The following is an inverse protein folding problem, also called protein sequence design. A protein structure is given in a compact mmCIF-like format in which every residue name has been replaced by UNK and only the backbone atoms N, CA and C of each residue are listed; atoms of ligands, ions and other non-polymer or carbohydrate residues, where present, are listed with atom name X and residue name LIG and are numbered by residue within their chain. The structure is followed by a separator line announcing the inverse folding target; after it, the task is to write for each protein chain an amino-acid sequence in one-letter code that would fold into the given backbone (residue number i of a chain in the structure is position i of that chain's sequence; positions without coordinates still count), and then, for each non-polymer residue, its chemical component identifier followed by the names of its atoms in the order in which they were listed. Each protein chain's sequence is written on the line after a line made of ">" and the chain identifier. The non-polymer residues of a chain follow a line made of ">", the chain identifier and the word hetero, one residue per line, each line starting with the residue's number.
data_IF_285948989344
#
_entry.id   IF_285948989344
#
_cell.length_a   1.000
_cell.length_b   1.000
_cell.length_c   1.000
_cell.angle_alpha   90.00
_cell.angle_beta   90.00
_cell.angle_gamma   90.00
#
_symmetry.space_group_name_H-M   'P 1'
#
loop_
_entity.id
_entity.type
_entity.pdbx_description
1 polymer ?
#
# COMPACT_ATOMS: atom_id res chain seq x y z
N UNK A 1 -22.58 33.71 -3.06
CA UNK A 1 -22.43 32.21 -3.14
C UNK A 1 -21.04 32.01 -2.65
N UNK A 2 -20.30 31.46 -1.93
CA UNK A 2 -18.55 31.19 -1.42
C UNK A 2 -18.76 29.63 -2.80
N UNK A 3 -17.86 29.98 -3.53
CA UNK A 3 -17.87 28.66 -4.66
C UNK A 3 -16.18 27.87 -3.73
N UNK A 4 -16.60 26.78 -3.31
CA UNK A 4 -15.85 25.88 -2.84
C UNK A 4 -14.92 25.37 -4.30
N UNK A 5 -13.78 25.84 -4.05
CA UNK A 5 -12.91 25.28 -5.40
C UNK A 5 -12.86 24.20 -4.55
N UNK A 6 -13.55 23.04 -5.50
CA UNK A 6 -13.53 21.63 -5.50
C UNK A 6 -12.49 21.11 -6.15
N UNK A 7 -11.08 20.30 -5.47
CA UNK A 7 -10.70 19.73 -6.10
C UNK A 7 -11.02 18.12 -6.92
N UNK A 8 -10.68 18.45 -8.08
CA UNK A 8 -11.69 17.58 -9.54
C UNK A 8 -10.36 16.67 -9.64
N UNK A 9 -11.36 15.06 -9.56
CA UNK A 9 -10.59 13.85 -9.90
C UNK A 9 -11.11 13.40 -11.31
N UNK A 10 -11.90 13.99 -11.85
CA UNK A 10 -13.13 13.27 -12.73
C UNK A 10 -11.66 12.67 -13.96
N UNK A 11 -11.34 11.85 -14.82
CA UNK A 11 -11.08 11.25 -15.88
C UNK A 11 -10.82 12.43 -16.95
N UNK A 12 -11.20 13.63 -17.07
CA UNK A 12 -11.75 13.98 -18.52
C UNK A 12 -11.15 15.64 -17.75
N UNK A 13 -10.78 15.59 -16.43
CA UNK A 13 -9.89 17.24 -15.75
C UNK A 13 -9.01 17.17 -16.33
N UNK A 14 -8.91 18.53 -17.04
CA UNK A 14 -6.92 19.35 -17.18
C UNK A 14 -6.49 18.72 -15.79
N UNK A 15 -6.12 19.04 -14.51
CA UNK A 15 -5.67 18.81 -13.52
C UNK A 15 -6.00 17.52 -12.71
N UNK A 16 -6.49 16.51 -12.88
CA UNK A 16 -7.29 15.67 -12.35
C UNK A 16 -5.79 14.58 -11.88
N UNK A 17 -4.97 14.34 -13.21
CA UNK A 17 -3.92 13.26 -12.86
C UNK A 17 -2.72 13.76 -11.61
N UNK A 18 -2.58 15.35 -11.51
CA UNK A 18 -1.89 15.81 -10.85
C UNK A 18 -2.47 15.47 -9.41
N UNK A 19 -4.01 15.84 -9.48
CA UNK A 19 -4.25 15.85 -8.09
C UNK A 19 -4.63 14.22 -7.28
N UNK A 20 -4.94 13.02 -8.48
CA UNK A 20 -4.51 12.01 -8.04
C UNK A 20 -2.94 11.46 -7.47
N UNK A 21 -2.43 12.38 -8.45
CA UNK A 21 -0.47 11.90 -8.09
C UNK A 21 -0.18 12.26 -6.58
N UNK A 22 -0.98 13.17 -6.48
CA UNK A 22 -0.58 14.22 -4.95
C UNK A 22 -1.12 13.54 -3.71
N UNK A 23 -2.49 12.92 -4.26
CA UNK A 23 -3.48 12.60 -2.78
C UNK A 23 -3.12 11.39 -2.64
N UNK A 24 -3.33 10.63 -3.87
CA UNK A 24 -3.29 8.74 -3.73
C UNK A 24 -1.69 8.15 -4.16
N UNK A 25 -0.88 8.36 -5.16
CA UNK A 25 -0.01 7.86 -5.82
C UNK A 25 1.28 8.09 -5.18
N UNK A 26 1.41 9.63 -4.65
CA UNK A 26 2.91 9.74 -4.28
C UNK A 26 2.66 9.33 -2.33
N UNK A 27 1.94 9.33 -1.54
CA UNK A 27 1.74 8.92 -0.11
C UNK A 27 1.67 7.35 -0.31
N UNK A 28 0.95 6.67 -1.40
CA UNK A 28 0.90 5.01 -1.45
C UNK A 28 2.59 4.60 -1.65
N UNK A 29 3.40 5.75 -2.98
CA UNK A 29 4.44 4.89 -2.97
C UNK A 29 5.77 5.51 -2.01
N UNK A 30 5.67 6.26 -1.40
CA UNK A 30 6.12 6.58 0.16
C UNK A 30 6.27 5.55 1.03
N UNK A 31 4.46 5.33 0.88
CA UNK A 31 4.32 4.28 2.21
C UNK A 31 5.11 2.72 1.60
N UNK A 32 5.29 2.72 0.56
CA UNK A 32 5.66 0.82 -0.08
C UNK A 32 6.85 1.21 -0.30
N UNK A 33 7.71 2.60 -0.13
CA UNK A 33 9.17 2.73 0.11
C UNK A 33 9.72 2.25 1.12
N UNK A 34 9.05 3.48 2.25
CA UNK A 34 9.55 3.32 3.55
C UNK A 34 9.30 2.00 4.40
N UNK A 35 8.31 0.96 3.70
CA UNK A 35 8.10 -0.65 4.05
C UNK A 35 9.03 -1.48 3.50
N UNK A 36 9.66 -1.24 2.12
CA UNK A 36 10.79 -1.89 2.00
C UNK A 36 12.03 -1.85 2.52
N UNK A 37 12.04 -0.32 3.07
CA UNK A 37 13.46 0.29 4.12
C UNK A 37 13.10 -0.49 5.32
N UNK A 38 12.52 -1.41 5.74
CA UNK A 38 12.01 -1.59 7.08
C UNK A 38 11.44 -0.50 8.16
N UNK A 39 11.09 0.76 7.60
CA UNK A 39 10.66 1.83 8.16
C UNK A 39 8.79 1.64 8.37
N UNK A 40 8.40 0.44 9.20
CA UNK A 40 6.97 -0.09 9.05
C UNK A 40 6.21 0.96 10.08
N UNK A 41 6.52 1.74 10.79
CA UNK A 41 5.98 2.87 11.69
C UNK A 41 5.51 4.21 11.41
N UNK A 42 6.68 4.66 10.01
CA UNK A 42 6.56 5.53 9.48
C UNK A 42 5.56 5.11 8.03
N UNK A 43 5.76 4.09 7.53
CA UNK A 43 5.05 3.51 6.35
C UNK A 43 3.97 3.51 6.68
N UNK A 44 3.28 2.87 8.12
CA UNK A 44 1.76 2.96 8.55
C UNK A 44 1.21 4.76 8.73
N UNK A 45 2.22 5.68 8.91
CA UNK A 45 1.57 6.69 8.98
C UNK A 45 1.15 7.55 7.88
N UNK A 46 1.93 6.66 6.34
CA UNK A 46 1.89 7.29 5.11
C UNK A 46 0.35 6.73 4.90
N UNK A 47 0.32 5.51 5.10
CA UNK A 47 -1.06 4.43 4.60
C UNK A 47 -2.16 5.34 4.93
N UNK A 48 -1.89 5.73 7.05
CA UNK A 48 -3.21 6.19 7.28
C UNK A 48 -3.64 7.79 6.40
N UNK A 49 -2.36 8.21 5.46
CA UNK A 49 -3.44 9.37 4.50
C UNK A 49 -4.26 9.07 3.57
N UNK A 50 -4.21 7.55 3.28
CA UNK A 50 -5.39 7.30 2.16
C UNK A 50 -6.43 6.56 2.82
N UNK A 51 -5.59 5.75 3.77
CA UNK A 51 -6.47 4.14 4.73
C UNK A 51 -6.27 4.35 5.88
N UNK A 52 -7.29 4.70 6.58
CA UNK A 52 -7.49 4.89 8.43
C UNK A 52 -8.58 3.76 8.90
N UNK A 53 -8.03 2.31 8.91
CA UNK A 53 -8.94 1.58 9.55
C UNK A 53 -9.32 1.65 11.19
N UNK A 54 -9.05 2.81 11.82
CA UNK A 54 -8.79 2.70 13.36
C UNK A 54 -9.57 4.26 13.11
N UNK A 55 -10.53 4.59 12.58
CA UNK A 55 -10.85 5.53 12.54
C UNK A 55 -12.69 5.21 13.47
N UNK A 56 -12.66 6.07 14.68
CA UNK A 56 -13.88 6.08 15.36
C UNK A 56 -14.86 7.11 15.38
N UNK A 57 -15.13 8.02 13.98
CA UNK A 57 -15.38 8.68 13.20
C UNK A 57 -16.84 8.07 13.07
N UNK A 58 -18.40 8.57 13.47
CA UNK A 58 -19.61 8.68 13.38
C UNK A 58 -20.19 9.00 11.90
N UNK A 59 -19.16 8.31 10.93
CA UNK A 59 -19.69 7.96 9.29
C UNK A 59 -19.89 6.67 8.98
N UNK A 60 -20.65 6.94 8.03
CA UNK A 60 -21.61 4.98 7.60
C UNK A 60 -20.14 4.81 7.16
N UNK A 61 -20.04 3.31 7.28
CA UNK A 61 -19.24 2.53 6.60
C UNK A 61 -19.39 1.94 5.24
N UNK A 62 -18.57 2.36 4.03
CA UNK A 62 -17.00 2.19 4.41
C UNK A 62 -16.61 3.83 4.35
N UNK A 63 -17.29 4.73 3.94
CA UNK A 63 -16.52 5.77 3.73
C UNK A 63 -15.72 6.43 4.66
N UNK A 64 -16.15 5.79 6.24
CA UNK A 64 -15.11 6.73 7.21
C UNK A 64 -14.01 6.40 7.69
N UNK A 65 -13.16 4.84 6.17
CA UNK A 65 -12.21 4.55 6.68
C UNK A 65 -10.95 5.34 5.55
N UNK A 66 -11.73 5.68 4.64
CA UNK A 66 -11.09 6.37 3.59
C UNK A 66 -10.84 8.25 3.16
N UNK A 67 -9.41 8.27 3.54
CA UNK A 67 -9.52 9.92 3.72
C UNK A 67 -9.49 10.66 2.28
N UNK A 68 -8.71 9.95 0.92
CA UNK A 68 -8.95 10.87 -0.41
C UNK A 68 -10.27 10.94 -0.71
N UNK A 69 -10.87 11.86 -1.37
CA UNK A 69 -12.27 12.20 -1.76
C UNK A 69 -12.50 11.30 -2.31
N UNK A 70 -12.24 10.96 -3.40
CA UNK A 70 -12.43 9.77 -4.59
C UNK A 70 -13.07 8.59 -4.06
N UNK A 71 -12.39 8.44 -2.55
CA UNK A 71 -12.39 6.71 -2.48
C UNK A 71 -13.69 7.08 -1.06
N UNK A 72 -13.84 8.00 0.06
CA UNK A 72 -14.26 8.90 1.05
C UNK A 72 -16.03 9.28 -0.05
N UNK A 73 -15.81 9.33 -1.17
CA UNK A 73 -17.38 9.17 -2.04
C UNK A 73 -18.37 8.00 -2.33
N UNK A 74 -17.54 7.11 -2.27
CA UNK A 74 -17.39 5.80 -2.56
C UNK A 74 -18.81 4.99 -1.14
N UNK A 75 -19.99 5.11 -2.16
CA UNK A 75 -20.97 4.02 -1.25
C UNK A 75 -20.71 2.42 -1.73
N UNK A 76 -21.01 1.37 -0.18
CA UNK A 76 -21.72 0.06 -0.77
C UNK A 76 -22.26 0.01 -2.18
N UNK A 77 -23.56 0.40 -2.89
CA UNK A 77 -24.06 0.39 -3.88
C UNK A 77 -22.58 0.52 -5.08
N UNK A 78 -21.68 1.43 -5.03
CA UNK A 78 -20.91 1.79 -5.79
C UNK A 78 -19.93 0.98 -5.98
N UNK A 79 -19.47 0.22 -5.16
CA UNK A 79 -18.55 -0.95 -4.92
C UNK A 79 -19.43 -2.15 -5.54
N UNK A 80 -20.67 -2.57 -5.26
CA UNK A 80 -21.74 -3.38 -6.54
C UNK A 80 -21.69 -3.58 -7.71
N UNK A 81 -21.59 -1.91 -8.11
CA UNK A 81 -21.67 -1.76 -9.69
C UNK A 81 -20.26 -2.32 -10.35
N UNK A 82 -19.56 -1.76 -9.44
CA UNK A 82 -17.89 -1.96 -10.05
C UNK A 82 -17.62 -3.66 -9.81
N UNK A 83 -18.40 -4.85 -8.99
CA UNK A 83 -17.97 -6.16 -9.60
C UNK A 83 -17.98 -6.85 -11.07
N UNK A 84 -16.98 -7.79 -10.88
CA UNK A 84 -16.98 -8.34 -12.41
C UNK A 84 -18.26 -8.67 -12.79
N UNK A 85 -18.81 -9.28 -11.95
CA UNK A 85 -20.17 -9.91 -12.33
C UNK A 85 -20.98 -9.08 -12.76
N UNK A 86 -21.04 -7.61 -12.14
CA UNK A 86 -22.06 -6.65 -12.93
C UNK A 86 -21.83 -6.21 -13.75
N UNK A 87 -20.79 -6.13 -14.31
CA UNK A 87 -19.90 -5.41 -15.47
C UNK A 87 -20.47 -6.22 -16.62
N UNK A 88 -19.68 -7.71 -16.01
CA UNK A 88 -20.21 -8.81 -17.18
C UNK A 88 -21.66 -8.95 -17.71
N UNK A 89 -22.29 -9.18 -16.74
CA UNK A 89 -23.79 -8.89 -16.82
C UNK A 89 -24.46 -7.78 -17.59
N UNK A 90 -23.95 -6.37 -17.61
CA UNK A 90 -24.59 -5.63 -18.25
C UNK A 90 -23.33 -4.60 -19.40
N UNK A 91 -23.00 -5.65 -20.02
CA UNK A 91 -21.55 -5.60 -21.35
C UNK A 91 -22.16 -4.85 -22.13
N UNK A 92 -23.59 -5.12 -22.42
CA UNK A 92 -24.06 -4.55 -23.75
C UNK A 92 -24.11 -2.95 -23.86
N UNK A 93 -23.88 -2.18 -22.27
CA UNK A 93 -24.52 -0.99 -22.14
C UNK A 93 -23.01 -0.21 -22.67
N UNK A 94 -23.11 1.26 -23.30
CA UNK A 94 -22.40 1.58 -24.25
C UNK A 94 -20.97 2.07 -23.52
N UNK A 95 -20.74 2.39 -21.98
CA UNK A 95 -19.88 2.62 -21.09
C UNK A 95 -19.16 1.44 -20.75
N UNK A 96 -19.68 0.11 -20.61
CA UNK A 96 -18.67 -0.52 -20.25
C UNK A 96 -17.97 -1.00 -22.03
N UNK A 97 -18.82 -1.45 -22.95
CA UNK A 97 -18.49 -1.53 -24.27
C UNK A 97 -16.57 -0.59 -24.45
N UNK A 98 -16.69 0.75 -24.01
CA UNK A 98 -15.80 1.47 -24.23
C UNK A 98 -14.61 0.95 -23.65
N UNK A 99 -15.15 0.90 -22.25
CA UNK A 99 -13.69 0.24 -20.80
C UNK A 99 -13.13 -0.91 -21.62
N UNK A 100 -14.00 -1.68 -22.06
CA UNK A 100 -13.82 -2.98 -22.79
C UNK A 100 -12.87 -2.83 -23.87
N UNK A 101 -13.23 -1.99 -24.97
CA UNK A 101 -12.18 -1.50 -26.25
C UNK A 101 -10.99 -0.92 -25.75
N UNK A 102 -11.00 0.27 -24.24
CA UNK A 102 -9.77 0.70 -24.15
C UNK A 102 -8.72 -0.39 -23.22
N UNK A 103 -9.38 -1.66 -22.81
CA UNK A 103 -8.72 -2.63 -22.28
C UNK A 103 -7.89 -3.66 -23.71
N UNK A 104 -8.65 -3.97 -24.20
CA UNK A 104 -8.41 -4.68 -25.50
C UNK A 104 -7.32 -3.63 -26.04
N UNK A 105 -7.12 -2.94 -26.46
CA UNK A 105 -6.46 -2.01 -27.13
C UNK A 105 -4.78 -2.02 -25.88
N UNK A 106 -5.03 -2.06 -24.76
CA UNK A 106 -4.02 -1.94 -23.86
C UNK A 106 -4.06 -2.89 -22.72
N UNK A 107 -3.88 -4.50 -22.96
CA UNK A 107 -4.07 -5.76 -22.02
C UNK A 107 -2.99 -5.45 -20.81
N UNK A 108 -1.79 -4.58 -21.08
CA UNK A 108 -1.01 -4.75 -19.95
C UNK A 108 -0.66 -3.55 -19.03
N UNK A 109 -1.62 -2.30 -19.52
CA UNK A 109 -1.35 -1.32 -18.79
C UNK A 109 -3.02 -1.29 -17.31
N UNK A 110 -2.32 -1.73 -16.35
CA UNK A 110 -3.29 -2.17 -15.22
C UNK A 110 -3.69 -0.76 -14.55
N UNK A 111 -3.42 0.24 -14.55
CA UNK A 111 -3.51 1.59 -13.76
C UNK A 111 -4.94 2.47 -15.17
N UNK A 112 -4.77 2.17 -16.54
CA UNK A 112 -5.71 2.11 -17.17
C UNK A 112 -6.79 1.77 -17.10
N UNK A 113 -7.08 0.56 -16.43
CA UNK A 113 -8.27 -0.15 -15.75
C UNK A 113 -8.73 0.23 -14.64
N UNK A 114 -7.95 0.73 -13.15
CA UNK A 114 -7.81 1.15 -12.33
C UNK A 114 -8.81 2.58 -12.07
N UNK A 115 -8.15 3.51 -13.38
CA UNK A 115 -8.34 4.90 -13.45
C UNK A 115 -10.31 4.48 -13.66
N UNK A 116 -10.69 3.41 -14.44
CA UNK A 116 -12.03 3.55 -14.94
C UNK A 116 -12.84 3.15 -13.75
N UNK A 117 -11.93 1.95 -12.63
CA UNK A 117 -12.37 1.77 -11.70
C UNK A 117 -11.75 1.99 -10.02
N UNK A 118 -11.75 2.72 -9.80
CA UNK A 118 -11.49 3.33 -8.53
C UNK A 118 -10.94 1.86 -7.10
N UNK A 119 -12.21 1.24 -7.08
CA UNK A 119 -11.86 0.36 -6.55
C UNK A 119 -10.96 -0.57 -6.24
N UNK A 120 -10.15 -1.36 -7.68
CA UNK A 120 -8.60 -1.62 -8.31
C UNK A 120 -7.72 -0.65 -7.21
N UNK A 121 -7.47 0.81 -7.27
CA UNK A 121 -6.68 1.24 -6.36
C UNK A 121 -6.99 1.20 -4.89
N UNK A 122 -8.06 0.87 -4.41
CA UNK A 122 -8.72 0.89 -2.98
C UNK A 122 -8.03 -0.77 -2.43
N UNK A 123 -8.15 -1.53 -3.42
CA UNK A 123 -7.72 -2.98 -2.95
C UNK A 123 -6.37 -3.31 -3.19
N UNK A 124 -5.81 -2.57 -4.04
CA UNK A 124 -4.04 -2.51 -3.38
C UNK A 124 -3.84 -1.81 -2.44
N UNK A 125 -4.52 -0.41 -2.42
CA UNK A 125 -3.94 -0.15 -0.59
C UNK A 125 -4.17 -0.98 0.76
N UNK A 126 -5.32 -1.51 0.76
CA UNK A 126 -5.86 -2.51 1.81
C UNK A 126 -4.66 -3.97 1.47
N UNK A 127 -4.26 -4.37 0.46
CA UNK A 127 -3.31 -5.18 0.09
C UNK A 127 -1.82 -4.85 0.50
N UNK A 128 -1.18 -3.58 0.30
CA UNK A 128 0.30 -2.76 0.60
C UNK A 128 0.11 -2.33 2.32
N UNK A 129 -1.36 -2.39 3.02
CA UNK A 129 -1.27 -2.19 4.29
C UNK A 129 -1.11 -3.70 5.06
N UNK A 130 -1.65 -4.62 4.54
CA UNK A 130 -1.39 -5.88 5.29
C UNK A 130 0.05 -6.53 4.85
N UNK A 131 0.69 -6.59 3.39
CA UNK A 131 2.07 -6.66 3.44
C UNK A 131 2.71 -6.03 4.32
N UNK A 132 2.30 -4.67 4.74
CA UNK A 132 3.46 -3.96 5.89
C UNK A 132 2.96 -4.46 7.06
N UNK A 133 1.64 -4.80 7.68
CA UNK A 133 1.70 -5.37 9.22
C UNK A 133 2.14 -6.77 9.08
N UNK A 134 2.29 -7.12 8.48
CA UNK A 134 2.46 -8.63 7.96
C UNK A 134 3.87 -8.76 8.25
N UNK A 135 5.25 -7.98 7.32
CA UNK A 135 6.47 -7.70 7.56
C UNK A 135 6.80 -7.04 8.67
N UNK A 136 5.84 -6.58 9.05
CA UNK A 136 6.47 -5.75 11.02
C UNK A 136 6.26 -6.37 11.67
N UNK A 137 5.53 -7.55 11.54
CA UNK A 137 5.24 -8.79 12.40
C UNK A 137 5.66 -9.71 12.37
N UNK A 138 6.28 -10.02 11.27
CA UNK A 138 7.88 -11.11 10.77
C UNK A 138 8.93 -10.34 11.47
N UNK A 139 9.13 -9.31 11.47
CA UNK A 139 10.51 -8.67 12.19
C UNK A 139 10.45 -9.02 13.44
N UNK A 140 9.51 -8.86 14.25
CA UNK A 140 9.28 -8.57 15.31
C UNK A 140 9.10 -9.95 16.04
N UNK A 141 8.53 -11.15 15.29
CA UNK A 141 8.46 -12.75 15.19
C UNK A 141 9.92 -13.19 15.52
N UNK A 142 10.54 -12.62 14.38
CA UNK A 142 12.21 -12.93 14.62
C UNK A 142 12.69 -13.14 15.53
N UNK A 143 12.57 -11.62 16.17
CA UNK A 143 13.15 -11.13 17.54
C UNK A 143 12.87 -12.34 18.28
N UNK A 144 12.26 -12.84 18.87
CA UNK A 144 11.91 -14.26 19.47
C UNK A 144 12.13 -13.76 20.86
N UNK A 145 11.71 -13.07 21.37
CA UNK A 145 11.02 -12.73 22.81
C UNK A 145 9.57 -12.32 23.09
N UNK A 146 9.27 -12.37 24.60
CA UNK A 146 7.90 -12.32 25.07
C UNK A 146 7.38 -11.68 24.69
N UNK A 147 8.05 -10.09 24.42
CA UNK A 147 7.57 -8.96 24.42
C UNK A 147 7.64 -8.51 23.08
N UNK A 148 7.77 -8.67 22.10
CA UNK A 148 8.11 -8.83 20.77
C UNK A 148 7.07 -9.68 19.98
N UNK A 149 7.15 -11.17 20.76
CA UNK A 149 6.10 -12.25 19.70
C UNK A 149 4.64 -11.59 20.37
N UNK A 150 4.12 -10.78 21.53
CA UNK A 150 3.27 -10.15 21.78
C UNK A 150 2.82 -9.41 21.16
N UNK A 151 4.02 -8.62 20.91
CA UNK A 151 3.55 -7.37 19.58
C UNK A 151 3.38 -8.05 18.44
N UNK A 152 3.89 -8.62 17.90
CA UNK A 152 3.10 -9.15 16.88
C UNK A 152 2.30 -9.86 16.40
N UNK A 153 1.77 -10.48 17.56
CA UNK A 153 0.77 -11.56 17.82
C UNK A 153 -0.49 -9.81 17.36
N UNK A 154 -0.68 -8.97 17.94
CA UNK A 154 -1.37 -7.54 17.89
C UNK A 154 -1.01 -7.52 16.36
N UNK A 155 -0.08 -7.51 16.03
CA UNK A 155 -0.27 -6.86 14.30
C UNK A 155 -1.26 -8.11 13.63
N UNK A 156 -0.73 -9.58 13.37
CA UNK A 156 -1.03 -10.58 12.72
C UNK A 156 -2.69 -10.01 12.88
N UNK A 157 -3.26 -9.89 14.03
CA UNK A 157 -4.47 -10.06 14.85
C UNK A 157 -5.30 -8.95 13.90
N UNK A 158 -5.07 -7.89 14.19
CA UNK A 158 -5.40 -6.87 13.38
C UNK A 158 -5.23 -7.02 11.99
N UNK A 159 -4.26 -7.65 11.10
CA UNK A 159 -4.12 -8.06 9.84
C UNK A 159 -5.28 -8.66 9.66
N UNK A 160 -5.48 -10.33 10.33
CA UNK A 160 -7.06 -10.90 10.52
C UNK A 160 -8.02 -10.26 10.53
N UNK A 161 -8.18 -9.18 11.65
CA UNK A 161 -9.85 -8.56 11.29
C UNK A 161 -10.27 -7.65 10.09
N UNK A 162 -8.94 -7.18 9.51
CA UNK A 162 -8.77 -6.29 8.42
C UNK A 162 -9.22 -7.39 7.42
N UNK A 163 -8.93 -8.67 7.19
CA UNK A 163 -9.08 -9.15 6.16
C UNK A 163 -10.46 -10.20 6.47
N UNK A 164 -10.95 -10.49 7.83
CA UNK A 164 -12.14 -10.63 8.24
C UNK A 164 -11.62 -12.60 7.75
N UNK A 165 -13.41 -13.30 8.07
CA UNK A 165 -13.06 -14.83 7.80
C UNK A 165 -12.81 -15.45 6.32
N UNK A 166 -12.49 -16.70 6.09
CA UNK A 166 -11.36 -16.84 4.96
C UNK A 166 -13.03 -16.93 4.39
N UNK A 167 -13.05 -16.44 2.93
CA UNK A 167 -14.47 -17.27 2.27
C UNK A 167 -13.91 -18.05 2.13
N UNK A 168 -15.52 -18.90 1.87
CA UNK A 168 -15.77 -20.63 1.89
C UNK A 168 -16.18 -20.48 0.06
N UNK A 169 -15.32 -21.35 -0.51
CA UNK A 169 -15.72 -22.13 -1.79
C UNK A 169 -17.06 -22.62 -1.88
N UNK A 170 -17.78 -21.87 -2.91
CA UNK A 170 -18.74 -22.50 -3.06
C UNK A 170 -18.82 -23.32 -4.78
N UNK A 171 -19.21 -24.87 -4.20
CA UNK A 171 -19.22 -25.40 -5.24
C UNK A 171 -19.34 -24.87 -6.75
N UNK A 172 -18.44 -25.15 -7.99
CA UNK A 172 -19.29 -24.84 -9.50
C UNK A 172 -20.31 -25.72 -9.92
N UNK A 173 -21.31 -25.17 -10.76
CA UNK A 173 -22.22 -25.31 -11.01
C UNK A 173 -22.10 -25.98 -12.42
N UNK A 174 -21.98 -27.68 -12.61
CA UNK A 174 -22.27 -28.38 -13.60
C UNK A 174 -23.01 -27.98 -14.63
N UNK A 175 -22.75 -27.98 -15.72
CA UNK A 175 -23.52 -27.75 -17.23
C UNK A 175 -22.60 -28.46 -17.83
N UNK A 176 -23.09 -28.71 -19.56
CA UNK A 176 -23.17 -29.43 -20.14
C UNK A 176 -21.83 -29.11 -20.85
N UNK A 177 -21.11 -30.04 -21.06
CA UNK A 177 -19.67 -29.13 -21.85
C UNK A 177 -19.75 -29.02 -23.49
N UNK A 178 -19.83 -27.71 -24.05
CA UNK A 178 -19.94 -27.22 -25.10
C UNK A 178 -18.55 -26.97 -26.08
N UNK A 179 -18.56 -27.40 -27.79
CA UNK A 179 -17.30 -27.23 -28.02
C UNK A 179 -17.09 -25.92 -28.77
N UNK A 180 -15.96 -25.53 -29.14
CA UNK A 180 -16.12 -23.73 -29.75
C UNK A 180 -16.85 -23.81 -31.20
N UNK A 181 -17.07 -24.93 -31.72
CA UNK A 181 -18.04 -23.89 -32.71
C UNK A 181 -19.38 -24.10 -32.28
N UNK A 182 -19.90 -24.68 -30.99
CA UNK A 182 -21.54 -24.46 -30.60
C UNK A 182 -21.19 -23.01 -30.07
N UNK A 183 -19.99 -22.48 -28.68
CA UNK A 183 -20.23 -21.37 -28.28
C UNK A 183 -19.67 -20.05 -29.58
N UNK A 184 -19.24 -20.69 -30.57
CA UNK A 184 -18.75 -19.04 -31.26
C UNK A 184 -20.19 -18.18 -31.46
N UNK A 185 -21.31 -18.95 -31.83
CA UNK A 185 -22.47 -18.13 -32.57
C UNK A 185 -23.13 -17.61 -30.92
N UNK A 186 -22.38 -17.47 -29.73
CA UNK A 186 -23.55 -16.92 -28.65
C UNK A 186 -22.31 -16.86 -27.63
N UNK A 187 -21.08 -16.49 -28.00
CA UNK A 187 -19.81 -15.62 -27.32
C UNK A 187 -20.59 -14.49 -27.30
N UNK A 188 -20.35 -13.60 -26.46
CA UNK A 188 -20.63 -12.05 -25.99
C UNK A 188 -19.40 -11.43 -26.32
N UNK A 189 -19.56 -9.99 -26.14
CA UNK A 189 -18.41 -9.16 -26.32
C UNK A 189 -17.25 -9.47 -25.39
N UNK A 190 -17.27 -9.99 -24.63
CA UNK A 190 -16.05 -10.01 -23.40
C UNK A 190 -15.46 -11.58 -24.35
N UNK A 191 -16.15 -12.26 -24.57
CA UNK A 191 -15.31 -13.57 -25.09
C UNK A 191 -16.00 -14.76 -23.77
N UNK A 192 -17.37 -14.98 -23.60
CA UNK A 192 -17.59 -15.44 -22.66
C UNK A 192 -19.21 -15.78 -23.32
N UNK A 193 -19.80 -16.90 -22.77
CA UNK A 193 -20.98 -17.55 -23.14
C UNK A 193 -21.84 -17.32 -21.61
N UNK A 194 -23.54 -17.34 -21.75
CA UNK A 194 -24.75 -17.74 -21.37
C UNK A 194 -24.90 -19.46 -21.38
N UNK A 195 -25.00 -20.05 -20.32
CA UNK A 195 -25.66 -20.93 -19.94
C UNK A 195 -26.31 -21.45 -19.56
N UNK A 196 -28.10 -22.43 -20.15
CA UNK A 196 -29.03 -22.36 -18.94
C UNK A 196 -28.54 -23.56 -18.10
N UNK A 197 -28.16 -23.40 -16.84
CA UNK A 197 -28.08 -24.81 -15.80
C UNK A 197 -29.60 -25.17 -15.12
N UNK A 198 -29.88 -26.61 -15.41
CA UNK A 198 -31.12 -26.96 -14.45
C UNK A 198 -30.14 -27.45 -13.35
N UNK A 199 -31.30 -26.67 -12.85
CA UNK A 199 -31.05 -26.67 -10.96
C UNK A 199 -32.44 -28.15 -10.64
N UNK A 200 -31.66 -28.92 -10.08
CA UNK A 200 -32.42 -29.85 -9.49
C UNK A 200 -33.15 -29.93 -8.31
N UNK A 201 -32.18 -28.87 -7.33
CA UNK A 201 -32.55 -28.47 -6.19
C UNK A 201 -31.23 -27.62 -5.23
N UNK A 202 -31.80 -26.14 -5.79
CA UNK A 202 -31.28 -25.10 -4.62
C UNK A 202 -32.91 -24.38 -5.18
N UNK A 203 -33.01 -23.66 -3.44
CA UNK A 203 -33.48 -22.42 -3.20
C UNK A 203 -33.30 -21.35 -3.63
N UNK A 204 -33.04 -20.76 -4.89
CA UNK A 204 -32.54 -19.40 -5.52
C UNK A 204 -34.01 -18.70 -5.78
N UNK A 205 -34.17 -17.39 -6.02
CA UNK A 205 -35.05 -16.46 -6.30
C UNK A 205 -34.95 -16.83 -8.34
N UNK A 206 -36.34 -18.28 -8.88
CA UNK A 206 -36.26 -18.84 -9.86
C UNK A 206 -37.18 -17.28 -10.79
N UNK A 207 -36.99 -16.39 -11.37
CA UNK A 207 -37.25 -16.08 -12.42
C UNK A 207 -38.49 -16.98 -13.41
N UNK A 208 -39.74 -17.85 -13.11
CA UNK A 208 -40.52 -18.57 -13.60
C UNK A 208 -41.40 -17.65 -14.95
N UNK A 209 -40.43 -17.99 -16.27
CA UNK A 209 -40.97 -17.72 -17.64
C UNK A 209 -42.57 -18.49 -17.68
N UNK A 210 -43.38 -17.79 -17.76
CA UNK A 210 -44.64 -18.35 -18.69
C UNK A 210 -44.20 -19.51 -19.44
N UNK A 211 -44.49 -20.96 -19.34
CA UNK A 211 -45.26 -21.84 -20.49
C UNK A 211 -45.21 -21.26 -21.52
N UNK A 212 -45.08 -21.32 -23.01
CA UNK A 212 -46.17 -21.68 -23.93
C UNK A 212 -46.31 -23.11 -24.13
N UNK A 213 -47.71 -23.50 -24.05
CA UNK A 213 -48.16 -24.82 -24.18
C UNK A 213 -47.66 -26.03 -22.52
N UNK A 214 -48.47 -25.91 -21.98
CA UNK A 214 -48.74 -27.46 -21.36
C UNK A 214 -47.72 -28.19 -20.76
N UNK A 215 -46.44 -27.31 -20.29
CA UNK A 215 -45.15 -28.11 -19.36
C UNK A 215 -45.42 -26.93 -18.26
N UNK A 216 -44.52 -27.79 -17.01
CA UNK A 216 -44.36 -27.21 -15.94
C UNK A 216 -43.33 -26.51 -16.58
N UNK A 217 -43.61 -24.90 -15.53
CA UNK A 217 -42.53 -24.22 -15.62
C UNK A 217 -41.26 -24.68 -14.85
N UNK A 218 -39.77 -25.01 -15.76
CA UNK A 218 -38.70 -25.35 -15.46
C UNK A 218 -37.90 -24.17 -15.15
N UNK A 219 -37.13 -23.75 -13.32
CA UNK A 219 -36.81 -22.95 -12.97
C UNK A 219 -35.47 -22.81 -14.07
N UNK A 220 -35.17 -21.59 -15.01
CA UNK A 220 -33.61 -21.79 -15.48
C UNK A 220 -32.63 -20.51 -14.81
N UNK A 221 -31.46 -20.97 -14.38
CA UNK A 221 -30.79 -19.81 -13.94
C UNK A 221 -29.68 -19.66 -15.35
N UNK A 222 -29.91 -19.04 -16.19
CA UNK A 222 -28.50 -18.36 -16.81
C UNK A 222 -27.20 -17.84 -15.64
N UNK A 223 -26.49 -19.09 -15.87
CA UNK A 223 -24.80 -18.83 -15.22
C UNK A 223 -23.86 -18.59 -16.06
N UNK A 224 -22.67 -17.81 -16.42
CA UNK A 224 -21.54 -18.02 -17.47
C UNK A 224 -21.06 -19.53 -17.88
N UNK A 225 -20.57 -19.37 -18.83
CA UNK A 225 -19.89 -20.71 -19.16
C UNK A 225 -18.71 -20.75 -18.54
N UNK A 226 -17.61 -19.70 -18.28
CA UNK A 226 -16.41 -19.52 -18.14
C UNK A 226 -16.84 -18.86 -16.70
N UNK A 227 -16.76 -19.44 -15.62
CA UNK A 227 -16.75 -18.74 -13.94
C UNK A 227 -15.37 -17.93 -14.34
N UNK A 228 -15.36 -17.01 -13.47
CA UNK A 228 -14.77 -15.89 -12.74
C UNK A 228 -13.37 -16.97 -11.93
N UNK A 229 -12.35 -16.20 -12.14
CA UNK A 229 -11.71 -17.11 -11.62
C UNK A 229 -11.11 -15.99 -10.31
N UNK A 230 -10.90 -16.79 -8.90
CA UNK A 230 -10.70 -15.86 -7.45
C UNK A 230 -9.29 -15.70 -7.66
N UNK A 231 -8.92 -14.54 -6.66
CA UNK A 231 -7.81 -13.77 -7.10
C UNK A 231 -6.92 -15.11 -6.03
N UNK A 232 -6.26 -15.72 -6.11
CA UNK A 232 -4.78 -16.62 -5.93
C UNK A 232 -4.29 -15.68 -4.50
N UNK A 233 -3.68 -14.08 -5.16
CA UNK A 233 -2.89 -13.39 -4.70
C UNK A 233 -3.49 -13.02 -3.13
N UNK A 234 -5.15 -12.76 -2.94
CA UNK A 234 -5.66 -12.49 -2.06
C UNK A 234 -5.52 -13.73 -0.90
N UNK A 235 -5.86 -15.12 -1.16
CA UNK A 235 -5.83 -15.76 -0.52
C UNK A 235 -4.99 -16.56 0.27
N UNK A 236 -3.66 -16.51 -0.11
CA UNK A 236 -2.22 -16.19 0.72
C UNK A 236 -2.31 -15.33 1.59
N UNK A 237 -2.62 -14.14 1.79
CA UNK A 237 -2.72 -13.23 3.36
C UNK A 237 -3.27 -14.27 4.18
N UNK A 238 -4.42 -14.72 4.05
CA UNK A 238 -5.20 -15.54 4.70
C UNK A 238 -3.87 -16.99 5.45
N UNK A 239 -3.73 -17.28 4.65
CA UNK A 239 -2.63 -18.80 4.62
C UNK A 239 -1.31 -18.13 5.26
N UNK A 240 -0.99 -17.09 5.18
CA UNK A 240 0.13 -16.52 6.10
C UNK A 240 -0.25 -15.96 7.09
N UNK A 241 -1.15 -15.25 7.65
CA UNK A 241 -1.46 -14.89 8.88
C UNK A 241 -2.53 -15.65 9.69
N UNK A 242 -2.94 -16.45 8.85
CA UNK A 242 -3.03 -18.24 10.14
C UNK A 242 -2.22 -18.76 10.24
N UNK A 243 -1.03 -19.29 8.97
CA UNK A 243 0.31 -19.97 9.51
C UNK A 243 1.13 -19.20 10.60
N UNK A 244 1.66 -17.73 10.77
CA UNK A 244 1.68 -17.13 12.07
C UNK A 244 1.09 -16.96 12.96
N UNK A 245 0.06 -16.67 13.02
CA UNK A 245 -0.75 -17.43 14.20
C UNK A 245 -0.93 -18.33 15.04
N UNK A 246 -0.92 -19.69 14.08
CA UNK A 246 -0.78 -21.11 14.33
C UNK A 246 0.29 -21.12 15.49
N UNK A 247 1.42 -20.48 14.63
CA UNK A 247 2.99 -20.46 14.89
C UNK A 247 2.93 -19.97 16.58
N UNK A 248 2.64 -19.16 16.54
CA UNK A 248 2.69 -18.07 18.13
C UNK A 248 2.20 -19.01 18.94
N UNK A 249 0.37 -19.56 18.55
CA UNK A 249 -0.79 -20.29 19.78
C UNK A 249 -0.09 -21.91 19.82
N UNK A 250 1.19 -22.69 19.26
CA UNK A 250 1.39 -23.57 19.36
C UNK A 250 3.22 -23.45 19.72
N UNK A 251 3.34 -22.48 20.43
CA UNK A 251 5.32 -22.28 21.11
C UNK A 251 5.92 -22.52 19.95
N UNK A 252 5.79 -22.04 18.53
CA UNK A 252 6.88 -22.24 17.65
C UNK A 252 7.75 -21.00 16.78
N UNK A 253 8.69 -21.26 16.15
CA UNK A 253 9.28 -19.90 15.89
C UNK A 253 8.62 -19.70 14.24
N UNK A 254 9.04 -18.70 13.75
CA UNK A 254 8.74 -18.20 12.45
C UNK A 254 8.94 -19.84 11.43
N UNK A 255 10.06 -20.59 11.70
CA UNK A 255 10.05 -21.37 10.59
C UNK A 255 9.47 -22.81 10.86
N UNK A 256 8.59 -22.95 12.25
CA UNK A 256 8.18 -24.33 12.57
C UNK A 256 8.40 -24.82 13.60
N UNK A 257 9.56 -24.40 14.08
CA UNK A 257 10.16 -25.17 15.32
C UNK A 257 9.70 -24.59 16.28
N UNK A 258 9.31 -25.61 17.52
CA UNK A 258 8.96 -25.31 18.94
C UNK A 258 9.86 -25.20 19.82
N UNK A 259 9.59 -24.39 20.72
CA UNK A 259 10.76 -23.56 21.54
C UNK A 259 10.27 -23.32 22.77
N UNK A 260 10.73 -23.09 23.76
CA UNK A 260 10.83 -22.46 25.48
C UNK A 260 11.80 -21.01 25.32
N UNK A 261 10.77 -20.41 25.78
CA UNK A 261 11.57 -18.95 25.82
C UNK A 261 12.14 -18.72 27.38
N UNK A 262 13.04 -17.64 27.25
CA UNK A 262 13.05 -17.13 28.88
C UNK A 262 12.39 -16.66 29.76
N UNK A 263 11.74 -16.76 30.63
CA UNK A 263 11.01 -15.67 31.25
C UNK A 263 10.90 -14.64 31.26
N UNK A 264 12.48 -13.88 31.10
CA UNK A 264 12.94 -12.79 31.36
C UNK A 264 13.87 -11.74 30.25
N UNK A 265 13.65 -11.09 29.55
CA UNK A 265 14.69 -10.72 28.44
C UNK A 265 16.37 -10.31 29.13
N UNK A 266 17.15 -10.39 28.54
CA UNK A 266 18.17 -9.79 29.06
C UNK A 266 18.48 -8.26 28.74
N UNK A 267 18.81 -7.69 30.34
CA UNK A 267 18.32 -6.55 30.22
C UNK A 267 19.21 -5.90 29.52
N UNK A 268 18.33 -4.68 28.56
CA UNK A 268 18.41 -3.67 27.88
C UNK A 268 20.12 -2.63 28.99
N UNK A 269 21.07 -2.54 28.56
CA UNK A 269 21.90 -1.62 28.93
C UNK A 269 21.47 0.12 28.08
N UNK A 270 20.95 0.67 29.29
CA UNK A 270 20.90 2.08 29.22
C UNK A 270 21.49 2.93 28.36
N UNK A 271 22.52 2.52 28.44
CA UNK A 271 24.12 3.73 27.43
C UNK A 271 24.19 3.19 26.61
N UNK A 272 23.66 2.26 25.52
CA UNK A 272 23.63 1.70 24.33
C UNK A 272 22.27 2.84 23.60
N UNK A 273 21.01 3.01 24.31
CA UNK A 273 20.08 3.58 23.76
C UNK A 273 20.39 5.15 23.90
N UNK A 274 20.96 5.98 24.83
CA UNK A 274 21.85 7.23 24.61
C UNK A 274 22.60 7.55 23.37
N UNK A 275 23.59 6.40 23.30
CA UNK A 275 24.46 6.56 21.91
C UNK A 275 24.11 6.22 20.92
N UNK A 276 22.27 5.25 20.50
CA UNK A 276 21.82 5.35 19.46
C UNK A 276 21.14 6.30 19.25
N UNK A 277 20.41 7.34 20.24
CA UNK A 277 19.81 8.42 20.21
C UNK A 277 20.72 9.58 19.81
N UNK A 278 22.01 9.62 20.46
CA UNK A 278 22.82 10.55 19.78
C UNK A 278 23.69 10.50 18.44
N UNK A 279 23.64 8.91 18.27
CA UNK A 279 23.98 8.68 16.97
C UNK A 279 23.01 9.42 15.40
N UNK A 280 21.36 9.54 16.17
CA UNK A 280 20.60 9.74 14.87
C UNK A 280 19.84 8.20 14.40
N UNK A 281 20.18 7.18 15.49
CA UNK A 281 19.38 5.95 15.00
C UNK A 281 18.57 5.93 15.38
N UNK A 282 17.55 4.75 14.73
CA UNK A 282 16.35 4.85 14.78
C UNK A 282 16.40 3.28 16.12
N UNK A 283 15.94 3.53 17.13
CA UNK A 283 15.52 2.12 18.10
C UNK A 283 15.56 1.11 17.95
N UNK A 284 14.63 0.68 16.52
CA UNK A 284 14.04 -0.63 16.41
C UNK A 284 15.01 -1.45 15.57
N UNK A 285 16.45 -0.54 14.85
CA UNK A 285 17.34 -1.10 13.95
C UNK A 285 18.43 -1.49 15.32
N UNK A 286 18.92 -1.37 16.42
CA UNK A 286 19.80 -1.03 16.98
C UNK A 286 19.11 -2.35 18.18
N UNK A 287 18.30 -2.57 17.92
CA UNK A 287 17.74 -4.32 18.58
C UNK A 287 18.20 -5.44 17.53
N UNK A 288 17.57 -5.07 16.38
CA UNK A 288 17.56 -6.36 15.36
C UNK A 288 19.23 -6.73 15.18
N UNK A 289 20.13 -5.69 15.30
CA UNK A 289 21.82 -6.50 15.56
C UNK A 289 21.97 -6.50 16.50
N UNK A 290 21.47 -6.48 17.81
CA UNK A 290 21.45 -7.52 18.98
C UNK A 290 20.88 -9.02 18.85
N UNK A 291 19.72 -8.86 17.97
CA UNK A 291 19.05 -10.45 17.70
C UNK A 291 19.64 -10.76 15.78
N UNK A 292 20.77 -10.28 15.45
CA UNK A 292 21.35 -11.26 14.23
C UNK A 292 21.45 -12.29 14.38
N UNK A 293 21.11 -13.24 13.42
CA UNK A 293 21.03 -14.75 12.83
C UNK A 293 22.76 -15.01 13.09
N UNK A 294 22.74 -15.72 13.77
CA UNK A 294 24.46 -16.59 13.86
C UNK A 294 25.02 -17.20 12.17
N UNK A 295 25.77 -16.06 11.61
CA UNK A 295 26.05 -16.71 10.41
C UNK A 295 26.62 -18.09 10.27
N UNK A 296 26.50 -18.47 9.31
CA UNK A 296 26.90 -19.59 8.59
C UNK A 296 28.64 -19.78 8.63
N UNK A 297 29.16 -19.19 8.78
CA UNK A 297 30.88 -19.23 8.08
C UNK A 297 31.48 -18.70 9.36
N UNK A 298 32.98 -19.38 9.21
CA UNK A 298 33.11 -19.42 10.77
C UNK A 298 33.83 -17.86 11.10
N UNK A 299 33.95 -17.57 12.24
CA UNK A 299 34.38 -16.17 13.08
C UNK A 299 35.47 -15.73 11.95
N UNK A 300 36.75 -16.00 11.82
CA UNK A 300 37.77 -15.93 11.39
C UNK A 300 37.44 -14.93 10.07
N UNK A 301 36.75 -15.31 9.29
CA UNK A 301 36.58 -15.01 7.52
C UNK A 301 35.56 -13.94 8.49
N UNK A 302 34.58 -14.14 9.02
CA UNK A 302 33.58 -12.84 9.80
C UNK A 302 34.45 -11.49 9.99
N UNK A 303 35.18 -11.44 11.01
CA UNK A 303 35.90 -10.51 11.60
C UNK A 303 36.95 -9.99 10.44
N UNK A 304 37.27 -10.78 9.54
CA UNK A 304 38.15 -9.99 8.20
C UNK A 304 37.45 -8.90 7.44
N UNK A 305 36.02 -9.44 6.86
CA UNK A 305 35.45 -8.77 6.22
C UNK A 305 34.72 -7.26 7.39
N UNK A 306 34.68 -7.82 8.12
CA UNK A 306 33.86 -7.13 9.07
C UNK A 306 34.88 -5.57 9.74
N UNK A 307 36.72 -6.20 9.48
CA UNK A 307 37.86 -5.02 9.98
C UNK A 307 37.72 -4.49 7.63
N UNK A 308 37.52 -5.13 6.78
CA UNK A 308 37.64 -4.46 5.83
C UNK A 308 36.58 -3.29 5.67
N UNK A 309 34.94 -3.83 6.48
CA UNK A 309 34.34 -2.69 5.80
C UNK A 309 34.35 -1.59 6.90
N UNK A 310 34.36 -1.88 8.32
CA UNK A 310 35.00 -1.14 8.94
C UNK A 310 36.17 -0.14 8.42
N UNK A 311 37.26 -0.31 7.42
CA UNK A 311 38.07 0.28 6.87
C UNK A 311 37.27 1.80 5.76
N UNK A 312 36.34 0.81 5.23
CA UNK A 312 35.18 1.51 4.22
C UNK A 312 34.51 2.87 4.80
N UNK A 313 34.23 2.43 6.14
CA UNK A 313 33.08 3.44 6.99
C UNK A 313 33.91 4.75 7.50
N UNK A 314 35.36 4.00 7.98
CA UNK A 314 36.60 5.26 8.23
C UNK A 314 36.62 6.39 6.96
N UNK A 315 37.06 5.51 5.69
CA UNK A 315 37.40 6.55 4.50
C UNK A 315 36.58 7.36 4.02
N UNK A 316 34.68 6.66 4.36
CA UNK A 316 33.42 7.56 4.14
C UNK A 316 33.61 8.52 5.39
N UNK A 317 33.51 8.52 6.74
CA UNK A 317 33.77 9.24 7.65
C UNK A 317 34.57 10.08 6.99
N UNK A 318 36.32 10.20 6.83
CA UNK A 318 36.95 11.21 6.24
C UNK A 318 36.47 11.80 5.05
N UNK A 319 35.71 11.16 4.45
CA UNK A 319 35.42 12.18 3.23
C UNK A 319 34.19 13.05 3.45
N UNK A 320 33.57 12.47 4.12
CA UNK A 320 31.94 13.09 5.03
C UNK A 320 32.75 14.66 5.79
N UNK A 321 33.80 14.12 6.43
CA UNK A 321 33.97 15.17 7.19
C UNK A 321 34.42 16.38 6.45
N UNK A 322 35.46 15.93 5.32
CA UNK A 322 36.08 17.10 4.60
C UNK A 322 34.79 17.96 3.50
N UNK A 323 33.79 17.27 3.36
CA UNK A 323 32.97 17.64 2.69
C UNK A 323 31.88 18.80 3.73
N UNK A 324 32.00 18.55 4.53
CA UNK A 324 31.19 19.15 5.70
C UNK A 324 32.30 20.61 6.07
N UNK A 325 33.24 20.53 6.36
CA UNK A 325 34.37 21.36 6.70
C UNK A 325 34.67 22.27 5.33
N UNK A 326 34.53 22.11 3.92
CA UNK A 326 34.10 22.50 2.68
C UNK A 326 32.87 23.73 2.70
N UNK A 327 32.56 22.62 2.93
CA UNK A 327 31.10 23.34 2.92
C UNK A 327 30.87 24.76 4.34
N UNK A 328 31.13 24.26 4.91
CA UNK A 328 30.83 25.30 6.53
C UNK A 328 31.89 26.52 5.73
N UNK A 329 33.05 26.35 5.34
CA UNK A 329 33.93 27.20 4.72
C UNK A 329 32.86 27.52 3.78
N UNK A 330 32.55 27.55 2.83
CA UNK A 330 32.07 28.25 1.78
C UNK A 330 30.51 29.19 1.96
N UNK A 331 29.96 28.88 3.11
CA UNK A 331 29.49 29.30 3.98
C UNK A 331 29.35 30.67 4.72
N UNK A 332 30.71 30.55 5.02
CA UNK A 332 31.22 31.60 5.56
C UNK A 332 31.82 33.31 4.62
N UNK A 333 32.53 32.22 3.31
CA UNK A 333 32.51 33.14 2.20
C UNK A 333 31.83 33.75 1.86
N UNK A 334 30.76 32.98 1.50
CA UNK A 334 29.25 33.71 1.00
C UNK A 334 28.30 34.96 1.75
N UNK A 335 28.49 34.48 3.37
CA UNK A 335 28.38 35.17 4.03
C UNK A 335 29.48 37.16 4.04
N UNK A 336 30.55 36.68 4.04
CA UNK A 336 31.73 37.34 4.38
C UNK A 336 31.05 38.73 2.77
N UNK A 337 30.87 37.77 1.88
CA UNK A 337 30.84 38.63 0.41
C UNK A 337 29.33 39.50 0.41
N UNK A 338 28.16 38.68 1.03
CA UNK A 338 27.15 39.10 1.10
C UNK A 338 27.54 40.66 2.86
N UNK A 339 28.05 40.26 3.39
CA UNK A 339 28.31 41.59 4.18
C UNK A 339 28.93 42.39 3.33
N UNK A 340 30.37 42.41 2.69
CA UNK A 340 30.73 43.39 1.52
C UNK A 340 30.32 44.12 1.02
N UNK A 341 29.12 43.65 0.23
CA UNK A 341 27.84 43.87 -0.43
C UNK A 341 27.01 45.20 0.43
N UNK A 342 26.81 44.51 1.48
CA UNK A 342 26.09 45.80 2.34
C UNK A 342 26.29 46.74 2.74
N UNK A 343 27.76 46.69 2.97
CA UNK A 343 28.96 47.70 3.38
C UNK A 343 29.01 48.62 2.39
N UNK A 344 28.62 48.06 1.32
CA UNK A 344 29.04 49.45 -0.08
C UNK A 344 27.97 49.74 -0.62
N UNK A 345 26.67 49.18 -0.22
CA UNK A 345 25.57 50.36 -0.31
C UNK A 345 25.67 51.00 0.54
N UNK A 346 25.75 50.67 1.83
CA UNK A 346 25.57 51.90 2.76
C UNK A 346 26.51 52.99 2.38
N UNK A 347 27.50 52.51 2.52
CA UNK A 347 28.83 54.07 1.47
C UNK A 347 28.38 54.58 0.77
N UNK A 348 27.74 53.74 -0.39
CA UNK A 348 27.14 54.60 -1.81
C UNK A 348 26.51 55.69 -0.78
N UNK A 349 24.83 55.09 -0.10
CA UNK A 349 24.17 56.11 0.67
C UNK A 349 24.80 57.20 1.36
N UNK A 350 25.43 56.84 1.89
CA UNK A 350 26.47 58.15 2.37
C UNK A 350 26.75 59.28 1.50
N UNK A 351 27.50 58.54 0.44
CA UNK A 351 27.91 59.30 -0.86
C UNK A 351 27.21 60.21 -1.24
N UNK A 352 25.60 59.45 -1.68
CA UNK A 352 24.74 60.48 -2.27
C UNK A 352 24.39 61.75 -1.29
N UNK A 353 24.03 61.03 -0.03
CA UNK A 353 23.75 62.51 1.33
C UNK A 353 24.73 63.19 1.25
N UNK A 354 25.89 62.99 0.78
CA UNK A 354 26.91 64.06 0.53
C UNK A 354 26.99 64.98 -0.20
N UNK A 355 26.37 64.09 -1.60
CA UNK A 355 26.04 65.06 -2.75
C UNK A 355 24.79 66.24 -2.50
N UNK A 356 23.76 65.21 -1.96
CA UNK A 356 22.39 65.73 -1.76
C UNK A 356 23.21 67.43 -1.15
N UNK A 357 23.82 67.30 0.32
CA UNK A 357 24.31 68.78 1.32
C UNK A 357 25.13 69.14 0.56
N UNK A 358 26.07 69.19 -0.34
CA UNK A 358 26.52 70.08 -1.28
C UNK A 358 25.89 70.81 -1.96
N UNK A 359 24.55 69.95 -2.86
CA UNK A 359 23.73 70.88 -3.89
C UNK A 359 22.68 71.84 -2.60
N UNK A 360 22.39 71.36 -1.83
CA UNK A 360 21.65 71.97 -0.74
C UNK A 360 22.32 73.44 -0.51
N UNK A 361 23.94 73.27 0.03
CA UNK A 361 24.61 74.90 -0.09
C UNK A 361 24.75 75.76 -0.51
N UNK A 362 24.53 75.18 -1.92
CA UNK A 362 24.51 76.32 -3.10
C UNK A 362 23.71 77.26 -2.92
#
# INVERSE_FOLDING_TARGET
>A
TVVKDIVDFSNGGAYSIYNWELFFHAPLMIACRLSQNQRFEEAMSWFHYIFNPTDIEDLPTPQRYWVTKPFFEYNSDDYRKQRIQNILSNINLPEYQEQLKAWRNNPFKPHLIARTRPVAYQRNVVMKYIDNLIAWGDQLFRRDTIESINEASLLYMLAYEILGRRPEKVPNVEHEDLTFNELETKLDSFGNARVDVIIEDTLLPIEVVPSTDGSEPMPKLETFYFGIPNNDYLFKYWDTVEDRLFKIRNCMNIEGIVRQLPLFEPPIDPALLVKAAAAGIDLSSVLDDISASTPHVRFRIVVQKAIEFCNEVKELGDKMLGVLERRDAEGLSLLRSQQEIQMLEAVKEIKKKQIDEVVETI
#
